data_IF_043400473641
#
_entry.id   IF_043400473641
#
_cell.length_a   1.000
_cell.length_b   1.000
_cell.length_c   1.000
_cell.angle_alpha   90.00
_cell.angle_beta   90.00
_cell.angle_gamma   90.00
#
_symmetry.space_group_name_H-M   'P 1'
#
loop_
_entity.id
_entity.type
_entity.pdbx_description
1 polymer ?
#
# COMPACT_ATOMS: atom_id res chain seq x y z
N UNK A 1 -0.07 2.66 -17.93
CA UNK A 1 0.65 1.67 -17.05
C UNK A 1 0.32 2.41 -15.48
N UNK A 2 -0.49 1.03 -14.40
CA UNK A 2 -1.15 1.61 -13.53
C UNK A 2 -0.06 1.54 -12.57
N UNK A 3 0.06 2.04 -11.40
CA UNK A 3 1.01 2.43 -10.34
C UNK A 3 1.35 1.26 -9.36
N UNK A 4 2.09 0.51 -8.92
CA UNK A 4 2.26 -0.46 -8.22
C UNK A 4 2.37 0.28 -6.96
N UNK A 5 1.44 -0.37 -6.11
CA UNK A 5 1.03 -0.53 -4.51
C UNK A 5 1.09 -1.51 -3.39
N UNK A 6 1.77 -1.51 -2.48
CA UNK A 6 1.39 -2.33 -1.53
C UNK A 6 -0.43 -2.47 -1.04
N UNK A 7 -0.40 -3.60 -1.16
CA UNK A 7 -2.06 -3.95 0.09
C UNK A 7 -1.80 -5.84 0.39
N UNK A 8 -2.79 -5.27 2.02
CA UNK A 8 -2.93 -6.46 2.17
C UNK A 8 -3.54 -7.70 1.25
N UNK A 9 -2.82 -8.91 1.29
CA UNK A 9 -3.18 -9.66 0.62
C UNK A 9 -3.72 -11.59 1.26
N UNK A 10 -2.32 -11.93 2.07
CA UNK A 10 -2.58 -13.06 2.39
C UNK A 10 -3.08 -13.07 3.61
N UNK A 11 -4.50 -13.24 4.09
CA UNK A 11 -5.21 -12.76 5.50
C UNK A 11 -5.25 -14.49 6.03
N UNK A 12 -3.97 -14.68 6.90
CA UNK A 12 -5.16 -15.88 7.98
C UNK A 12 -5.67 -15.45 8.95
N UNK A 13 -6.56 -15.68 9.34
CA UNK A 13 -7.83 -15.94 10.21
C UNK A 13 -7.89 -17.02 11.14
N UNK A 14 -6.46 -17.27 12.66
CA UNK A 14 -7.32 -18.82 13.16
C UNK A 14 -7.74 -18.50 14.43
N UNK A 15 -8.29 -17.33 14.78
CA UNK A 15 -9.31 -17.25 15.45
C UNK A 15 -10.59 -16.41 15.97
N UNK A 16 -11.16 -16.71 15.76
CA UNK A 16 -12.57 -15.35 15.42
C UNK A 16 -13.83 -15.76 16.03
N UNK A 17 -13.83 -14.89 17.62
CA UNK A 17 -15.19 -14.77 18.33
C UNK A 17 -15.53 -14.03 18.23
N UNK A 18 -15.81 -13.10 17.25
CA UNK A 18 -16.35 -11.84 16.92
C UNK A 18 -17.64 -12.12 16.18
N UNK A 19 -18.72 -11.01 15.98
CA UNK A 19 -19.75 -10.85 15.60
C UNK A 19 -19.75 -11.28 13.62
N UNK A 20 -18.38 -10.75 13.75
CA UNK A 20 -18.27 -10.85 12.20
C UNK A 20 -17.71 -11.79 11.58
N UNK A 21 -18.20 -12.22 10.68
CA UNK A 21 -17.57 -13.62 9.76
C UNK A 21 -16.25 -12.70 9.40
N UNK A 22 -15.57 -14.01 8.83
CA UNK A 22 -14.23 -14.02 8.55
C UNK A 22 -14.11 -13.61 6.94
N UNK A 23 -14.87 -13.62 6.31
CA UNK A 23 -14.79 -12.60 4.80
C UNK A 23 -15.16 -10.91 5.10
N UNK A 24 -16.13 -10.59 5.91
CA UNK A 24 -16.04 -9.15 6.37
C UNK A 24 -14.52 -8.65 7.01
N UNK A 25 -13.97 -9.41 7.77
CA UNK A 25 -13.01 -8.88 8.60
C UNK A 25 -11.72 -8.70 7.47
N UNK A 26 -11.72 -10.00 6.07
CA UNK A 26 -10.83 -10.39 5.40
C UNK A 26 -10.95 -9.09 4.24
N UNK A 27 -12.40 -8.62 4.19
CA UNK A 27 -12.43 -7.64 3.13
C UNK A 27 -11.80 -6.10 3.78
N UNK A 28 -12.03 -5.97 4.95
CA UNK A 28 -11.75 -4.53 5.83
C UNK A 28 -9.77 -4.44 5.82
N UNK A 29 -9.58 -5.69 5.94
CA UNK A 29 -7.72 -5.44 5.90
C UNK A 29 -7.12 -5.48 4.65
N UNK A 30 -7.88 -6.00 4.07
CA UNK A 30 -7.53 -6.05 2.52
C UNK A 30 -7.80 -4.33 1.79
N UNK A 31 -8.66 -3.49 2.19
CA UNK A 31 -8.50 -2.15 1.75
C UNK A 31 -8.22 -1.45 2.74
N UNK A 32 -7.48 -1.74 3.79
CA UNK A 32 -6.58 -0.96 4.40
C UNK A 32 -5.28 -0.31 3.76
N UNK A 33 -4.69 0.91 3.75
CA UNK A 33 -3.84 1.35 3.04
C UNK A 33 -2.48 0.68 3.79
N UNK A 34 -2.00 0.64 2.69
CA UNK A 34 -0.06 0.37 3.87
C UNK A 34 0.49 1.94 3.28
N UNK A 35 0.33 2.98 4.80
CA UNK A 35 0.85 4.32 4.87
C UNK A 35 2.39 4.11 5.32
N UNK A 36 3.23 4.48 5.34
CA UNK A 36 4.50 4.44 6.08
C UNK A 36 5.85 3.79 5.38
N UNK A 37 5.47 2.88 4.66
CA UNK A 37 7.01 2.37 3.82
C UNK A 37 7.66 3.56 3.38
N UNK A 38 8.70 4.03 4.28
CA UNK A 38 9.54 5.31 3.78
C UNK A 38 10.42 5.28 2.88
N UNK A 39 10.26 4.04 2.16
CA UNK A 39 11.06 4.61 1.17
C UNK A 39 10.20 4.17 -0.31
N UNK A 40 9.46 5.06 -0.39
CA UNK A 40 9.25 5.67 -1.83
C UNK A 40 10.11 5.50 -3.16
N UNK A 41 11.43 5.26 -2.52
CA UNK A 41 12.48 4.99 -3.57
C UNK A 41 12.94 3.74 -3.60
N UNK A 42 12.29 2.55 -2.80
CA UNK A 42 12.33 1.28 -2.91
C UNK A 42 11.24 0.96 -4.27
N UNK A 43 10.38 1.52 -4.83
CA UNK A 43 10.33 1.71 -6.61
C UNK A 43 10.45 2.30 -7.57
N UNK A 44 11.75 3.43 -6.83
CA UNK A 44 11.84 4.51 -7.85
C UNK A 44 12.97 4.47 -6.82
N UNK A 45 14.10 4.05 -7.04
CA UNK A 45 15.69 3.88 -6.97
C UNK A 45 16.07 5.36 -7.82
N UNK A 46 15.82 6.50 -6.98
CA UNK A 46 16.64 7.83 -7.96
C UNK A 46 18.07 7.37 -7.61
N UNK A 47 18.76 7.06 -8.47
CA UNK A 47 20.06 7.49 -8.69
C UNK A 47 20.20 9.07 -8.44
N UNK A 48 20.32 9.61 -6.87
CA UNK A 48 20.98 10.88 -6.87
C UNK A 48 21.86 10.90 -7.87
N UNK A 49 22.22 10.90 -9.29
CA UNK A 49 23.10 11.12 -9.97
C UNK A 49 23.34 12.97 -9.83
N UNK A 50 24.26 13.43 -8.64
CA UNK A 50 25.15 14.48 -8.78
C UNK A 50 25.42 14.84 -10.18
N UNK A 51 24.41 15.58 -10.51
CA UNK A 51 24.82 16.51 -11.95
C UNK A 51 25.61 17.49 -11.98
N UNK A 52 26.99 16.52 -12.21
CA UNK A 52 28.14 17.08 -12.71
C UNK A 52 27.79 17.79 -14.24
N UNK A 53 27.82 19.11 -14.35
CA UNK A 53 27.20 19.62 -15.63
C UNK A 53 27.75 19.47 -16.79
N UNK A 54 28.87 18.12 -16.81
CA UNK A 54 29.78 18.13 -18.19
C UNK A 54 29.64 17.02 -18.86
N UNK A 55 28.84 16.32 -18.95
CA UNK A 55 29.13 15.12 -19.61
C UNK A 55 27.71 14.97 -20.38
N UNK A 56 28.32 14.35 -21.69
CA UNK A 56 27.77 14.71 -23.10
C UNK A 56 26.17 13.16 -22.67
N UNK A 57 25.17 13.46 -23.43
CA UNK A 57 24.07 12.27 -23.08
C UNK A 57 23.95 11.24 -23.73
N UNK A 58 24.61 10.16 -23.28
CA UNK A 58 25.14 8.63 -23.79
C UNK A 58 23.64 8.27 -23.71
N UNK A 59 22.49 8.02 -24.28
CA UNK A 59 21.50 7.10 -24.53
C UNK A 59 21.88 5.90 -24.51
N UNK A 60 22.29 5.01 -22.90
CA UNK A 60 22.54 3.42 -22.82
C UNK A 60 22.77 3.24 -21.31
N UNK A 61 21.96 4.12 -20.40
CA UNK A 61 21.47 2.84 -19.24
C UNK A 61 20.65 3.20 -18.95
N UNK A 62 19.85 2.00 -19.14
CA UNK A 62 18.62 1.35 -19.19
C UNK A 62 18.09 0.98 -18.03
N UNK A 63 17.24 2.24 -17.13
CA UNK A 63 16.37 1.24 -16.07
C UNK A 63 16.18 0.16 -16.95
N UNK A 64 16.31 -1.07 -16.44
CA UNK A 64 15.53 -2.26 -17.02
C UNK A 64 14.31 -2.36 -16.48
N UNK A 65 13.58 -2.10 -17.19
CA UNK A 65 12.02 -1.97 -16.69
C UNK A 65 11.80 -3.21 -16.45
N UNK A 66 11.26 -3.47 -15.27
CA UNK A 66 10.49 -5.13 -15.01
C UNK A 66 9.12 -4.78 -16.15
N UNK A 67 9.40 -5.96 -17.01
CA UNK A 67 8.78 -6.17 -18.06
C UNK A 67 7.23 -6.75 -17.53
N UNK A 68 6.28 -6.00 -17.21
CA UNK A 68 4.95 -6.44 -16.85
C UNK A 68 4.12 -7.34 -17.76
N UNK A 69 4.53 -7.35 -18.24
CA UNK A 69 3.65 -8.49 -19.51
C UNK A 69 4.47 -9.79 -19.83
N UNK A 70 5.52 -9.81 -19.05
CA UNK A 70 5.85 -11.54 -18.73
C UNK A 70 4.95 -11.92 -17.66
N UNK A 71 4.00 -12.81 -17.90
CA UNK A 71 3.03 -13.88 -17.17
C UNK A 71 3.97 -15.09 -16.28
N UNK A 72 5.37 -14.75 -16.02
CA UNK A 72 5.94 -14.97 -15.50
C UNK A 72 5.76 -14.48 -13.94
N UNK A 73 5.38 -15.37 -12.91
CA UNK A 73 5.21 -15.97 -11.50
C UNK A 73 6.29 -14.78 -10.99
N UNK A 74 6.37 -13.32 -11.08
CA UNK A 74 7.31 -12.18 -10.39
C UNK A 74 7.10 -12.77 -8.92
N UNK A 75 8.23 -13.82 -8.94
CA UNK A 75 9.03 -13.68 -7.41
C UNK A 75 9.47 -12.47 -6.85
N UNK A 76 8.54 -11.57 -6.76
CA UNK A 76 9.30 -10.05 -5.78
C UNK A 76 9.45 -10.75 -4.61
N UNK A 77 10.67 -10.60 -4.56
CA UNK A 77 11.27 -11.01 -3.33
C UNK A 77 10.48 -10.50 -1.93
N UNK A 78 10.69 -11.76 -1.10
CA UNK A 78 9.68 -11.62 0.42
C UNK A 78 10.18 -10.58 0.76
N UNK A 79 11.39 -10.02 0.69
CA UNK A 79 12.39 -8.87 1.43
C UNK A 79 11.38 -7.51 1.53
N UNK A 80 10.52 -7.04 0.92
CA UNK A 80 9.51 -5.62 1.00
C UNK A 80 8.38 -5.95 1.80
N UNK A 81 7.95 -7.20 2.46
CA UNK A 81 6.55 -7.60 2.99
C UNK A 81 6.28 -6.78 4.64
N UNK A 82 5.12 -5.98 4.60
CA UNK A 82 4.71 -5.80 5.57
C UNK A 82 4.08 -6.80 6.26
N UNK A 83 3.70 -7.15 7.02
CA UNK A 83 2.98 -8.42 8.09
C UNK A 83 2.75 -7.75 9.48
N UNK A 84 1.88 -7.72 9.18
CA UNK A 84 0.43 -7.53 10.29
C UNK A 84 -0.13 -8.74 11.60
N UNK A 85 0.38 -8.41 12.65
CA UNK A 85 0.11 -9.55 13.59
C UNK A 85 -0.83 -8.92 14.63
N UNK A 86 -1.78 -9.94 14.63
CA UNK A 86 -3.00 -9.34 15.83
C UNK A 86 -3.48 -10.51 16.85
N UNK A 87 -3.00 -10.90 18.01
CA UNK A 87 -3.63 -11.75 19.10
C UNK A 87 -4.18 -10.93 20.27
N UNK A 88 -5.39 -10.88 20.25
CA UNK A 88 -6.10 -10.24 21.28
C UNK A 88 -7.36 -10.35 21.82
N UNK A 89 -7.46 -10.54 23.31
CA UNK A 89 -8.18 -10.97 24.39
C UNK A 89 -8.94 -10.24 25.03
N UNK A 90 -10.35 -10.29 24.60
CA UNK A 90 -11.03 -9.11 25.79
C UNK A 90 -11.46 -9.90 27.10
N UNK A 91 -11.06 -9.18 27.91
CA UNK A 91 -10.60 -9.75 29.33
C UNK A 91 -11.48 -8.98 30.53
N UNK A 92 -11.95 -7.55 29.25
CA UNK A 92 -13.17 -6.95 30.58
C UNK A 92 -14.72 -7.31 30.23
N UNK A 93 -15.31 -6.64 30.86
CA UNK A 93 -16.84 -7.19 30.78
C UNK A 93 -17.35 -5.92 30.17
N UNK A 94 -17.18 -5.20 29.44
CA UNK A 94 -16.96 -4.54 28.02
C UNK A 94 -17.19 -4.80 26.89
N UNK A 95 -17.54 -4.49 25.75
CA UNK A 95 -17.08 -4.43 24.58
C UNK A 95 -16.24 -3.40 24.15
N UNK A 96 -15.25 -4.03 23.81
CA UNK A 96 -13.53 -3.11 23.29
C UNK A 96 -13.84 -3.29 21.91
N UNK A 97 -13.44 -1.65 20.95
CA UNK A 97 -12.75 -1.89 19.62
C UNK A 97 -10.92 -1.88 19.82
N UNK A 98 -10.97 -3.45 19.01
CA UNK A 98 -9.75 -3.38 18.63
C UNK A 98 -9.19 -2.85 17.39
N UNK A 99 -8.33 -2.06 17.40
CA UNK A 99 -7.41 -1.07 16.42
C UNK A 99 -6.15 -1.46 15.92
N UNK A 100 -5.55 -1.00 14.99
CA UNK A 100 -4.20 -1.10 14.55
C UNK A 100 -3.07 -0.88 15.32
N UNK A 101 -3.21 -0.22 16.73
CA UNK A 101 -2.43 0.10 17.76
C UNK A 101 -2.41 -1.21 18.67
N UNK A 102 -3.12 -2.03 18.49
CA UNK A 102 -3.47 -3.58 18.62
C UNK A 102 -2.90 -4.27 18.61
N UNK A 103 -1.89 -4.26 17.14
CA UNK A 103 -1.40 -4.66 16.16
C UNK A 103 0.06 -4.76 16.34
N UNK A 104 0.98 -5.86 16.17
CA UNK A 104 2.39 -6.14 15.49
C UNK A 104 2.59 -5.42 14.59
N UNK A 105 3.36 -4.60 14.09
CA UNK A 105 3.90 -4.89 12.40
C UNK A 105 5.44 -5.11 12.15
N UNK A 106 5.49 -5.57 11.07
CA UNK A 106 7.27 -6.54 10.48
C UNK A 106 7.12 -5.76 9.40
N UNK A 107 8.25 -5.67 9.43
CA UNK A 107 9.21 -5.29 8.00
C UNK A 107 10.62 -5.75 8.03
N UNK A 108 10.52 -6.66 7.06
CA UNK A 108 12.34 -7.28 7.10
C UNK A 108 12.51 -7.79 7.87
N UNK A 109 11.67 -8.71 8.72
CA UNK A 109 11.83 -9.65 10.05
C UNK A 109 11.56 -8.72 11.43
N UNK A 110 12.44 -7.21 10.94
CA UNK A 110 11.96 -6.43 12.22
C UNK A 110 10.88 -5.66 12.88
N UNK A 111 10.53 -5.86 14.02
CA UNK A 111 9.29 -5.15 14.34
C UNK A 111 9.65 -3.66 13.98
N UNK A 112 8.19 -3.26 13.81
CA UNK A 112 8.12 -1.83 13.64
C UNK A 112 6.64 -0.86 14.27
N UNK A 113 7.42 0.07 14.23
CA UNK A 113 5.72 0.92 14.80
C UNK A 113 4.47 0.57 13.62
N UNK A 114 3.23 1.15 14.41
CA UNK A 114 2.53 0.85 13.67
C UNK A 114 2.69 2.45 12.26
N UNK A 115 2.38 1.93 11.41
CA UNK A 115 2.26 2.50 10.27
C UNK A 115 1.39 4.06 10.09
N UNK A 116 0.27 3.50 10.77
CA UNK A 116 -0.83 4.44 11.19
C UNK A 116 -0.96 5.66 12.39
N UNK A 117 -0.51 6.89 11.89
CA UNK A 117 -0.44 8.11 12.41
C UNK A 117 -2.16 8.00 13.81
N UNK A 118 -3.27 7.99 13.27
CA UNK A 118 -3.96 7.40 14.13
C UNK A 118 -5.12 6.37 13.81
N UNK A 119 -5.19 5.65 15.18
CA UNK A 119 -5.78 3.79 15.15
C UNK A 119 -6.97 3.88 14.07
N UNK A 120 -7.05 2.83 13.67
CA UNK A 120 -8.01 2.75 12.44
C UNK A 120 -8.70 1.30 13.17
N UNK A 121 -10.16 1.20 13.61
CA UNK A 121 -10.68 -0.29 14.50
C UNK A 121 -11.11 -0.66 13.22
N UNK A 122 -10.44 -1.80 13.63
CA UNK A 122 -10.69 -3.18 12.98
C UNK A 122 -11.94 -3.91 13.38
N UNK A 123 -12.13 -4.35 14.35
CA UNK A 123 -12.88 -5.07 15.06
C UNK A 123 -13.45 -4.92 15.98
N UNK A 124 -14.92 -5.43 16.80
CA UNK A 124 -15.66 -5.18 18.00
C UNK A 124 -15.73 -6.53 18.89
N UNK A 125 -14.92 -6.72 19.71
CA UNK A 125 -14.86 -8.09 20.64
C UNK A 125 -15.83 -7.74 21.70
N UNK A 126 -16.87 -8.84 22.13
CA UNK A 126 -17.65 -8.63 23.64
C UNK A 126 -16.44 -9.24 24.34
N UNK A 127 -16.86 -9.16 25.98
CA UNK A 127 -16.35 -9.60 26.81
C UNK A 127 -15.43 -11.27 26.47
N UNK A 128 -14.50 -11.54 27.15
CA UNK A 128 -13.59 -12.95 27.08
C UNK A 128 -13.87 -13.56 26.05
N UNK A 129 -14.09 -12.52 24.85
CA UNK A 129 -13.78 -13.03 23.41
C UNK A 129 -11.88 -12.43 22.78
N UNK A 130 -11.68 -13.62 21.96
CA UNK A 130 -10.75 -13.51 21.13
C UNK A 130 -10.71 -13.46 19.75
N UNK A 131 -9.79 -12.85 19.52
CA UNK A 131 -9.61 -12.66 18.04
C UNK A 131 -7.64 -12.89 17.74
N UNK A 132 -7.67 -13.62 16.44
CA UNK A 132 -6.10 -13.79 16.28
C UNK A 132 -6.10 -13.87 14.90
N UNK A 133 -5.38 -12.64 14.29
CA UNK A 133 -4.96 -13.08 12.69
C UNK A 133 -3.58 -12.87 12.15
N UNK A 134 -3.22 -13.35 11.12
CA UNK A 134 -1.98 -12.38 10.78
C UNK A 134 -2.32 -12.18 8.74
N UNK A 135 -2.09 -11.11 8.52
CA UNK A 135 -1.77 -10.57 6.90
C UNK A 135 -0.24 -10.08 6.88
N UNK A 136 -0.24 -10.83 5.09
CA UNK A 136 1.22 -10.37 5.07
C UNK A 136 0.80 -9.51 3.36
N UNK A 137 1.52 -8.32 3.46
CA UNK A 137 0.75 -7.47 2.16
C UNK A 137 1.97 -8.00 1.07
N UNK A 138 0.95 -8.08 -0.33
CA UNK A 138 1.85 -7.82 -1.64
C UNK A 138 1.67 -6.55 -2.27
N UNK A 139 2.63 -6.78 -3.31
CA UNK A 139 3.02 -5.98 -4.22
C UNK A 139 1.82 -5.78 -5.66
N UNK A 140 0.74 -4.62 -6.09
CA UNK A 140 0.49 -5.04 -7.01
C UNK A 140 0.04 -3.96 -7.65
N UNK A 141 -0.75 -4.02 -8.73
CA UNK A 141 -1.33 -2.34 -9.49
C UNK A 141 -2.69 -2.17 -10.08
N UNK A 142 -3.51 -1.46 -9.43
CA UNK A 142 -4.68 -1.12 -9.66
C UNK A 142 -5.65 -2.07 -10.87
N UNK A 143 -5.25 -1.64 -12.17
CA UNK A 143 -5.41 -2.72 -12.94
C UNK A 143 -6.10 -4.35 -13.14
N UNK A 144 -5.23 -4.87 -11.89
CA UNK A 144 -5.60 -6.63 -11.10
C UNK A 144 -6.22 -6.36 -10.42
N UNK A 145 -6.84 -5.20 -9.53
CA UNK A 145 -7.22 -5.56 -8.11
C UNK A 145 -7.86 -3.47 -7.31
N UNK A 146 -8.85 -2.90 -7.60
CA UNK A 146 -8.87 -1.98 -6.53
C UNK A 146 -8.01 -2.00 -5.63
N UNK A 147 -7.88 -2.88 -4.78
CA UNK A 147 -7.44 -2.88 -3.16
C UNK A 147 -5.77 -2.27 -3.16
N UNK A 148 -5.43 -1.93 -4.66
CA UNK A 148 -4.08 -1.86 -4.96
C UNK A 148 -4.18 -0.28 -5.80
N UNK A 149 -5.45 0.56 -5.84
CA UNK A 149 -5.34 1.92 -6.31
C UNK A 149 -4.67 2.72 -5.20
N UNK A 150 -4.17 4.12 -5.51
CA UNK A 150 -3.18 4.82 -4.99
C UNK A 150 -4.09 5.91 -4.74
N UNK A 151 -4.89 6.30 -5.81
CA UNK A 151 -5.78 7.24 -5.44
C UNK A 151 -7.52 6.77 -4.76
N UNK A 152 -7.90 7.99 -4.16
CA UNK A 152 -9.70 7.61 -3.70
C UNK A 152 -10.40 8.50 -4.62
N UNK A 153 -10.27 9.63 -5.25
CA UNK A 153 -10.65 10.45 -5.77
C UNK A 153 -9.51 10.54 -6.98
N UNK A 154 -9.92 11.49 -8.15
CA UNK A 154 -9.92 12.06 -9.17
C UNK A 154 -10.87 12.13 -9.70
N UNK A 155 -10.18 13.92 -10.74
CA UNK A 155 -11.36 14.41 -11.53
C UNK A 155 -10.45 15.18 -11.89
N UNK A 156 -10.80 15.99 -12.86
CA UNK A 156 -10.60 17.48 -13.69
C UNK A 156 -11.93 18.29 -13.96
N UNK A 157 -11.55 19.55 -14.35
CA UNK A 157 -12.88 20.29 -14.85
C UNK A 157 -11.64 21.04 -16.18
N UNK A 158 -12.27 21.32 -17.24
CA UNK A 158 -11.68 22.28 -18.15
C UNK A 158 -12.46 23.84 -18.06
N UNK A 159 -11.24 24.63 -17.95
CA UNK A 159 -12.19 26.00 -17.44
C UNK A 159 -12.46 26.54 -18.81
N UNK A 160 -10.93 26.72 -19.69
CA UNK A 160 -10.88 27.35 -21.14
C UNK A 160 -10.22 26.13 -21.77
N UNK A 161 -10.56 26.09 -23.49
CA UNK A 161 -9.32 25.27 -24.22
C UNK A 161 -7.96 25.47 -23.26
N UNK A 162 -7.70 23.79 -23.54
CA UNK A 162 -6.38 23.70 -22.82
C UNK A 162 -6.02 24.26 -21.32
N UNK A 163 -6.76 24.71 -20.65
CA UNK A 163 -6.61 25.01 -19.49
C UNK A 163 -7.67 24.18 -18.34
N UNK A 164 -6.87 22.81 -18.09
CA UNK A 164 -7.68 21.77 -17.01
C UNK A 164 -7.04 21.90 -15.67
N UNK A 165 -8.11 21.96 -14.82
CA UNK A 165 -8.13 21.72 -13.65
C UNK A 165 -8.33 20.35 -12.67
N UNK A 166 -7.13 19.82 -12.21
CA UNK A 166 -6.80 18.33 -11.88
C UNK A 166 -6.57 18.50 -10.55
N UNK A 167 -7.63 17.80 -10.01
CA UNK A 167 -7.88 17.38 -8.41
C UNK A 167 -7.89 16.10 -8.00
N UNK A 168 -6.88 15.49 -6.92
CA UNK A 168 -6.85 14.07 -6.66
C UNK A 168 -6.41 13.88 -4.97
N UNK A 169 -6.80 13.26 -4.74
CA UNK A 169 -6.84 12.76 -3.38
C UNK A 169 -6.24 11.25 -3.13
N UNK A 170 -4.70 11.36 -2.53
CA UNK A 170 -4.05 9.87 -2.10
C UNK A 170 -4.90 9.33 -1.06
N UNK A 171 -4.90 8.07 -1.20
CA UNK A 171 -5.02 6.67 0.14
C UNK A 171 -3.83 7.05 1.08
N UNK A 172 -3.16 8.11 0.54
CA UNK A 172 -2.11 8.11 1.97
C UNK A 172 -0.99 6.81 1.74
N UNK A 173 -0.86 6.04 0.79
CA UNK A 173 0.02 5.48 0.40
C UNK A 173 1.45 6.00 -0.22
N UNK A 174 1.20 6.82 -1.46
CA UNK A 174 1.97 7.68 -2.10
C UNK A 174 1.61 9.04 -1.90
N UNK A 175 2.54 10.33 -1.97
CA UNK A 175 2.17 11.42 -1.46
C UNK A 175 1.55 11.92 -3.01
N UNK A 176 0.48 12.99 -3.18
CA UNK A 176 -0.30 13.33 -4.48
C UNK A 176 0.94 13.37 -5.54
N UNK A 177 1.95 14.25 -5.23
CA UNK A 177 3.02 15.08 -6.59
C UNK A 177 3.20 13.84 -6.52
N UNK A 178 4.02 13.01 -5.85
CA UNK A 178 4.54 11.80 -6.65
C UNK A 178 3.39 10.98 -7.65
N UNK A 179 2.56 11.07 -7.26
CA UNK A 179 1.33 9.92 -8.25
C UNK A 179 1.42 10.64 -9.48
N UNK A 180 1.46 11.94 -9.27
CA UNK A 180 1.53 12.65 -10.88
C UNK A 180 2.39 12.76 -11.32
N UNK A 181 3.74 12.88 -10.70
CA UNK A 181 5.20 12.42 -11.33
C UNK A 181 4.96 11.20 -11.84
N UNK A 182 4.76 10.36 -11.46
CA UNK A 182 5.42 8.36 -11.67
C UNK A 182 4.22 8.88 -12.85
N UNK A 183 2.81 9.36 -12.64
CA UNK A 183 1.82 9.13 -13.56
C UNK A 183 2.44 9.83 -15.52
N UNK A 184 3.14 10.91 -15.12
CA UNK A 184 3.44 11.49 -16.59
C UNK A 184 4.89 11.03 -17.36
N UNK A 185 5.29 10.06 -16.23
CA UNK A 185 6.74 9.41 -16.51
C UNK A 185 6.11 8.05 -17.17
N UNK A 186 5.31 7.56 -17.04
CA UNK A 186 5.07 6.17 -17.53
C UNK A 186 4.05 6.80 -18.61
N UNK A 187 3.67 7.79 -19.35
CA UNK A 187 2.42 8.46 -20.35
C UNK A 187 3.93 8.72 -21.34
N UNK A 188 4.59 9.32 -20.69
CA UNK A 188 6.30 9.63 -21.85
C UNK A 188 6.91 8.56 -21.78
N UNK A 189 6.65 7.47 -21.45
CA UNK A 189 7.44 6.21 -21.78
C UNK A 189 6.49 5.25 -22.54
N UNK A 190 5.20 5.59 -22.80
CA UNK A 190 3.99 5.01 -23.95
C UNK A 190 4.06 6.04 -25.44
N UNK A 191 4.80 6.73 -25.28
CA UNK A 191 5.01 7.56 -26.45
C UNK A 191 5.87 7.39 -27.43
#
# INVERSE_FOLDING_TARGET
KSIPTYAFDKIKITKNNSVFNNNQIKLRIKNLPIIGIKNENDFYEEEEEDYDEDNEFDQETGLQGIDLNQEKDINISTLNQITMYIDYTNDTDDIVTVTTEDCKFYYKENTIMSPYKNPIALIKLHPQRQFTMSAVSNLGIEKKHAKYSCVSIIGYNENKENDYNLFLESRGQINEKRIIEVAIINIIREL
#
